data_IF_786026929987
#
_entry.id   IF_786026929987
#
_cell.length_a   1.000
_cell.length_b   1.000
_cell.length_c   1.000
_cell.angle_alpha   90.00
_cell.angle_beta   90.00
_cell.angle_gamma   90.00
#
_symmetry.space_group_name_H-M   'P 1'
#
loop_
_entity.id
_entity.type
_entity.pdbx_description
1 polymer ?
#
# COMPACT_ATOMS: atom_id res chain seq x y z
N UNK A 1 14.80 -17.51 13.15
CA UNK A 1 13.98 -17.50 11.96
C UNK A 1 12.70 -17.48 12.42
N UNK A 2 12.11 -17.24 12.31
CA UNK A 2 10.35 -17.05 12.43
C UNK A 2 9.71 -16.89 13.99
N UNK A 3 10.53 -16.33 14.71
CA UNK A 3 9.82 -16.85 16.43
C UNK A 3 8.56 -16.77 16.65
N UNK A 4 7.77 -15.69 16.21
CA UNK A 4 6.46 -16.07 16.37
C UNK A 4 5.47 -16.76 15.28
N UNK A 5 6.23 -17.70 14.90
CA UNK A 5 4.87 -17.92 13.66
C UNK A 5 4.21 -19.28 14.14
N UNK A 6 4.86 -20.10 15.48
CA UNK A 6 3.72 -21.02 16.09
C UNK A 6 2.55 -20.45 17.10
N UNK A 7 2.50 -19.10 17.05
CA UNK A 7 2.27 -18.62 18.38
C UNK A 7 0.35 -17.47 18.02
N UNK A 8 -1.12 -17.84 18.67
CA UNK A 8 -1.68 -17.27 18.31
C UNK A 8 -1.85 -15.85 18.18
N UNK A 9 -2.75 -15.00 17.53
CA UNK A 9 -2.56 -13.31 16.95
C UNK A 9 -2.40 -12.60 18.73
N UNK A 10 -3.46 -13.22 19.82
CA UNK A 10 -3.29 -12.33 20.66
C UNK A 10 -1.98 -12.81 21.99
N UNK A 11 -1.22 -14.10 21.66
CA UNK A 11 -0.10 -13.46 22.62
C UNK A 11 1.05 -13.21 21.71
N UNK A 12 1.02 -13.30 20.44
CA UNK A 12 1.57 -12.66 19.36
C UNK A 12 2.12 -11.27 19.53
N UNK A 13 1.18 -10.66 19.97
CA UNK A 13 1.17 -8.58 20.02
C UNK A 13 1.49 -9.11 21.24
N UNK A 14 1.22 -9.52 22.19
CA UNK A 14 2.18 -9.34 23.34
C UNK A 14 3.54 -9.27 23.80
N UNK A 15 3.95 -9.95 22.92
CA UNK A 15 5.17 -10.71 23.05
C UNK A 15 5.89 -9.66 22.25
N UNK A 16 5.39 -9.69 20.80
CA UNK A 16 6.77 -8.59 20.25
C UNK A 16 6.30 -7.03 20.89
N UNK A 17 5.56 -6.41 21.62
CA UNK A 17 5.70 -5.47 22.48
C UNK A 17 6.98 -5.62 23.88
N UNK A 18 6.65 -7.01 24.64
CA UNK A 18 7.70 -7.21 25.56
C UNK A 18 9.40 -7.22 24.44
N UNK A 19 9.43 -7.92 23.41
CA UNK A 19 10.58 -7.91 22.81
C UNK A 19 11.45 -6.74 22.44
N UNK A 20 10.20 -5.68 21.55
CA UNK A 20 10.61 -4.36 21.64
C UNK A 20 11.30 -3.84 22.51
N UNK A 21 10.76 -3.87 23.40
CA UNK A 21 11.24 -3.30 24.87
C UNK A 21 12.98 -3.86 25.14
N UNK A 22 12.93 -5.17 25.71
CA UNK A 22 14.30 -6.21 25.30
C UNK A 22 15.10 -5.44 24.38
N UNK A 23 14.70 -5.64 23.21
CA UNK A 23 15.53 -5.26 21.98
C UNK A 23 16.17 -3.56 22.61
N UNK A 24 15.53 -2.56 22.37
CA UNK A 24 15.15 -0.98 22.79
C UNK A 24 17.03 -0.91 24.01
N UNK A 25 17.10 -1.69 24.91
CA UNK A 25 18.21 -1.67 26.03
C UNK A 25 19.10 -2.47 25.38
N UNK A 26 19.09 -3.26 24.32
CA UNK A 26 20.41 -4.38 23.88
C UNK A 26 21.11 -3.88 22.93
N UNK A 27 22.59 -3.95 23.31
CA UNK A 27 23.47 -3.31 22.96
C UNK A 27 24.60 -4.15 21.59
N UNK A 28 24.25 -5.46 21.63
CA UNK A 28 23.96 -6.40 20.97
C UNK A 28 23.59 -6.01 19.44
N UNK A 29 24.28 -7.00 18.27
CA UNK A 29 23.57 -7.20 17.19
C UNK A 29 22.38 -8.09 17.22
N UNK A 30 21.54 -8.07 16.71
CA UNK A 30 20.29 -8.92 16.88
C UNK A 30 19.84 -9.29 15.54
N UNK A 31 19.53 -10.52 14.95
CA UNK A 31 19.12 -10.72 13.70
C UNK A 31 17.87 -11.52 13.50
N UNK A 32 16.59 -11.68 13.02
CA UNK A 32 15.39 -11.70 12.59
C UNK A 32 14.93 -12.18 11.34
N UNK A 33 14.71 -13.69 11.15
CA UNK A 33 14.16 -13.63 9.81
C UNK A 33 12.42 -13.92 9.70
N UNK A 34 11.34 -13.55 8.94
CA UNK A 34 10.36 -13.72 8.97
C UNK A 34 9.72 -12.83 7.75
N UNK A 35 8.61 -13.25 7.39
CA UNK A 35 7.56 -13.42 6.34
C UNK A 35 6.45 -11.98 6.92
N UNK A 36 6.40 -11.61 8.41
CA UNK A 36 5.45 -10.92 8.77
C UNK A 36 5.60 -9.43 8.71
N UNK A 37 5.00 -8.44 7.92
CA UNK A 37 5.43 -7.02 8.39
C UNK A 37 5.11 -6.15 9.45
N UNK A 38 4.51 -6.91 10.05
CA UNK A 38 4.05 -6.02 11.47
C UNK A 38 5.09 -6.01 12.47
N UNK A 39 5.73 -7.26 12.43
CA UNK A 39 6.97 -7.87 12.78
C UNK A 39 8.47 -7.00 12.31
N UNK A 40 8.74 -6.66 11.07
CA UNK A 40 9.26 -6.24 10.53
C UNK A 40 9.43 -4.53 10.79
N UNK A 41 8.36 -3.97 10.54
CA UNK A 41 8.22 -2.86 11.21
C UNK A 41 8.28 -2.48 12.36
N UNK A 42 7.67 -3.54 13.62
CA UNK A 42 7.38 -2.59 14.86
C UNK A 42 9.03 -3.16 15.28
N UNK A 43 9.93 -4.17 15.07
CA UNK A 43 11.28 -4.59 16.02
C UNK A 43 12.71 -4.20 14.67
N UNK A 44 12.73 -3.94 13.48
CA UNK A 44 13.97 -4.06 13.12
C UNK A 44 14.06 -2.28 12.12
N UNK A 45 14.75 -1.77 12.78
CA UNK A 45 15.00 -0.42 12.29
C UNK A 45 15.84 -0.76 11.06
N UNK A 46 16.23 -2.04 10.25
CA UNK A 46 17.07 -2.03 9.16
C UNK A 46 16.62 -3.26 8.26
N UNK A 47 16.28 -3.35 7.36
CA UNK A 47 15.82 -5.27 6.78
C UNK A 47 16.65 -4.96 5.87
N UNK A 48 16.24 -6.15 5.26
CA UNK A 48 17.04 -7.13 3.95
C UNK A 48 15.84 -7.56 3.26
N UNK A 49 15.38 -7.14 2.06
CA UNK A 49 13.93 -8.16 1.67
C UNK A 49 14.83 -9.04 0.96
N UNK A 50 14.37 -10.34 0.50
CA UNK A 50 15.08 -11.50 0.18
C UNK A 50 14.24 -11.69 -0.66
N UNK A 51 14.43 -12.29 -2.10
CA UNK A 51 13.75 -13.22 -3.37
C UNK A 51 14.59 -13.93 -4.12
N UNK A 52 13.99 -15.58 -4.15
CA UNK A 52 14.75 -16.26 -4.64
C UNK A 52 16.32 -16.40 -4.15
N UNK A 53 16.68 -16.34 -3.21
CA UNK A 53 18.17 -15.90 -2.35
C UNK A 53 18.70 -14.96 -2.80
N UNK A 54 18.18 -13.97 -3.58
CA UNK A 54 18.84 -12.69 -3.78
C UNK A 54 18.55 -11.60 -3.04
N UNK A 55 19.03 -10.73 -2.47
CA UNK A 55 18.72 -9.52 -2.41
C UNK A 55 18.20 -8.35 -3.11
N UNK A 56 16.89 -8.02 -2.33
CA UNK A 56 15.94 -7.10 -3.54
C UNK A 56 16.60 -5.39 -2.73
N UNK A 57 16.52 -5.67 -1.84
CA UNK A 57 16.87 -3.91 -1.11
C UNK A 57 17.50 -4.37 0.40
N UNK A 58 17.65 -3.58 1.22
CA UNK A 58 18.75 -3.38 1.92
C UNK A 58 18.55 -1.78 2.63
N UNK A 59 18.15 -1.71 3.76
CA UNK A 59 17.80 -0.21 4.26
C UNK A 59 16.91 -0.03 5.94
N UNK A 60 17.17 0.98 6.33
CA UNK A 60 15.94 1.42 7.08
C UNK A 60 14.77 0.84 6.53
N UNK A 61 13.98 0.15 7.25
CA UNK A 61 12.77 -0.15 7.22
C UNK A 61 11.98 0.89 6.98
N UNK A 62 11.67 2.28 7.58
CA UNK A 62 10.59 2.64 7.20
C UNK A 62 10.50 3.31 6.03
N UNK A 63 11.70 3.30 5.21
CA UNK A 63 11.92 4.13 3.85
C UNK A 63 12.00 3.27 3.38
N UNK A 64 12.03 1.67 3.09
CA UNK A 64 12.03 0.73 2.41
C UNK A 64 10.08 0.83 2.34
N UNK A 65 9.43 0.58 3.78
CA UNK A 65 8.14 0.61 3.60
C UNK A 65 7.71 1.92 3.08
N UNK A 66 8.20 2.94 3.08
CA UNK A 66 7.87 3.97 2.52
C UNK A 66 8.01 4.33 0.44
N UNK A 67 9.05 3.71 0.28
CA UNK A 67 9.58 4.02 -0.86
C UNK A 67 10.26 2.91 -1.08
N UNK A 68 9.60 1.29 -1.46
CA UNK A 68 9.81 -0.10 -2.22
C UNK A 68 10.92 0.38 -3.44
N UNK A 69 11.08 1.60 -4.55
CA UNK A 69 11.61 0.98 -5.43
C UNK A 69 11.28 0.06 -6.39
N UNK A 70 11.46 -1.15 -6.04
CA UNK A 70 10.51 -2.37 -7.62
C UNK A 70 9.79 -2.73 -6.69
N UNK A 71 8.95 -3.14 -8.32
CA UNK A 71 7.37 -4.40 -8.01
C UNK A 71 7.42 -4.90 -6.80
N UNK A 72 8.55 -6.12 -6.71
CA UNK A 72 8.57 -6.84 -5.59
C UNK A 72 8.50 -6.66 -4.35
N UNK A 73 9.36 -5.77 -4.28
CA UNK A 73 9.51 -4.71 -2.68
C UNK A 73 8.57 -4.50 -2.33
N UNK A 74 7.70 -3.35 -3.14
CA UNK A 74 6.30 -3.24 -2.77
C UNK A 74 4.98 -4.14 -2.74
N UNK A 75 5.01 -5.14 -3.28
CA UNK A 75 4.21 -6.37 -2.95
C UNK A 75 4.87 -6.79 -1.61
N UNK A 76 6.09 -7.24 -1.61
CA UNK A 76 6.28 -7.35 0.09
C UNK A 76 6.22 -7.15 1.07
N UNK A 77 6.06 -5.32 1.07
CA UNK A 77 5.73 -4.33 1.83
C UNK A 77 4.51 -4.08 2.12
N UNK A 78 3.80 -4.87 1.41
CA UNK A 78 2.07 -5.09 1.44
C UNK A 78 1.38 -4.05 0.05
N UNK A 79 2.09 -3.92 -1.12
CA UNK A 79 1.20 -2.42 -1.82
C UNK A 79 0.75 -3.93 -2.78
N UNK A 80 -0.85 -3.75 -2.65
CA UNK A 80 -1.63 -4.60 -3.11
C UNK A 80 -2.08 -4.54 -5.15
N UNK A 81 -2.14 -2.94 -4.87
CA UNK A 81 -2.48 -2.35 -6.33
C UNK A 81 -1.04 -1.96 -6.87
N UNK A 82 -0.66 -2.52 -8.33
CA UNK A 82 0.28 -2.36 -9.12
C UNK A 82 -0.07 -2.15 -10.55
N UNK A 83 0.09 -1.15 -11.17
CA UNK A 83 -0.21 -1.44 -12.82
C UNK A 83 0.96 -1.34 -13.48
N UNK A 84 1.31 -1.62 -14.78
CA UNK A 84 2.33 -1.56 -16.01
C UNK A 84 1.76 0.27 -16.06
N UNK A 85 2.81 0.58 -16.58
CA UNK A 85 2.94 2.14 -17.00
C UNK A 85 2.96 2.40 -18.47
N UNK A 86 2.30 3.66 -19.13
CA UNK A 86 2.78 3.96 -20.57
C UNK A 86 2.79 5.52 -19.64
N UNK A 87 4.33 5.67 -19.61
CA UNK A 87 4.38 7.11 -19.86
C UNK A 87 3.91 8.30 -20.57
N UNK A 88 3.16 8.99 -20.05
CA UNK A 88 2.33 10.54 -21.09
C UNK A 88 2.90 11.46 -20.81
N UNK A 89 3.85 11.87 -19.61
CA UNK A 89 4.58 12.89 -19.59
C UNK A 89 5.63 13.02 -18.27
N UNK A 90 5.94 14.40 -18.15
CA UNK A 90 7.19 14.19 -16.77
C UNK A 90 6.62 13.54 -15.62
N UNK A 91 5.59 14.08 -15.52
CA UNK A 91 4.16 13.76 -14.23
C UNK A 91 3.15 13.16 -14.21
N UNK A 92 3.31 12.67 -15.50
CA UNK A 92 2.05 11.63 -16.08
C UNK A 92 2.26 10.49 -16.55
N UNK A 93 1.41 9.49 -15.98
CA UNK A 93 1.97 8.07 -16.43
C UNK A 93 -0.15 7.31 -16.80
N UNK A 94 0.02 6.32 -17.73
CA UNK A 94 -1.49 5.99 -17.63
C UNK A 94 -1.23 4.15 -17.37
N UNK A 95 -1.83 4.02 -16.40
CA UNK A 95 -1.77 2.69 -15.73
C UNK A 95 -2.76 1.59 -16.52
N UNK A 96 -2.06 0.62 -17.49
CA UNK A 96 -2.42 -0.33 -18.55
C UNK A 96 -3.42 -1.44 -17.89
N UNK A 97 -3.10 -2.27 -16.34
CA UNK A 97 -3.88 -2.71 -16.26
C UNK A 97 -4.91 -1.98 -15.45
N UNK A 98 -5.24 -1.13 -15.17
CA UNK A 98 -6.24 -0.51 -14.69
C UNK A 98 -6.93 0.23 -15.31
N UNK A 99 -7.72 -0.08 -16.50
CA UNK A 99 -8.29 0.91 -17.95
C UNK A 99 -7.97 2.24 -18.25
N UNK A 100 -6.23 1.97 -18.85
CA UNK A 100 -6.38 2.88 -18.51
C UNK A 100 -6.14 4.36 -18.11
N UNK A 101 -6.08 4.15 -16.67
CA UNK A 101 -6.63 5.55 -16.15
C UNK A 101 -5.31 6.30 -16.01
N UNK A 102 -5.35 7.68 -16.07
CA UNK A 102 -4.61 8.77 -15.95
C UNK A 102 -4.06 8.76 -15.19
N UNK A 103 -2.75 9.13 -14.27
CA UNK A 103 -2.20 9.74 -12.94
C UNK A 103 -1.26 10.39 -13.23
N UNK A 104 -1.08 11.64 -12.61
CA UNK A 104 -0.38 12.89 -11.71
C UNK A 104 0.40 12.27 -10.95
N UNK A 105 1.79 12.50 -11.01
CA UNK A 105 2.74 11.86 -9.83
C UNK A 105 3.15 13.26 -9.08
N UNK A 106 3.71 13.59 -8.03
CA UNK A 106 4.68 14.13 -7.59
C UNK A 106 6.07 13.92 -7.71
N UNK A 107 6.37 13.28 -8.27
CA UNK A 107 7.62 13.13 -8.55
C UNK A 107 8.31 13.07 -10.20
N UNK A 108 9.39 13.20 -11.16
CA UNK A 108 9.46 13.05 -12.01
C UNK A 108 9.57 11.38 -12.61
N UNK A 109 8.76 11.07 -13.66
CA UNK A 109 8.78 9.83 -14.26
C UNK A 109 9.95 9.34 -14.63
N UNK A 110 11.11 8.87 -14.06
CA UNK A 110 12.51 8.39 -14.85
C UNK A 110 11.77 7.47 -16.37
N UNK A 111 13.14 6.75 -16.94
CA UNK A 111 12.40 6.27 -18.05
C UNK A 111 12.85 4.70 -17.42
N UNK A 112 13.18 4.61 -16.25
CA UNK A 112 14.01 3.25 -15.65
C UNK A 112 12.30 2.88 -14.67
N UNK A 113 11.26 3.46 -15.01
CA UNK A 113 9.69 3.24 -14.22
C UNK A 113 9.40 2.70 -15.22
N UNK A 114 8.91 1.41 -14.32
CA UNK A 114 7.48 0.31 -15.28
C UNK A 114 6.33 0.20 -14.94
N UNK A 115 6.44 0.52 -13.63
CA UNK A 115 5.18 0.46 -13.02
C UNK A 115 5.06 1.76 -11.92
N UNK A 116 3.61 1.68 -11.91
CA UNK A 116 3.28 2.74 -10.03
C UNK A 116 2.26 1.68 -9.18
N UNK A 117 2.07 2.10 -8.08
CA UNK A 117 1.99 1.13 -7.01
C UNK A 117 1.15 2.39 -6.15
N UNK A 118 -0.32 2.18 -5.90
CA UNK A 118 -1.20 2.62 -4.35
C UNK A 118 -1.49 1.69 -3.78
N UNK A 119 -1.08 2.04 -2.32
CA UNK A 119 -1.77 1.11 -1.28
C UNK A 119 -3.35 1.69 -0.99
N UNK A 120 -3.99 0.54 -0.31
CA UNK A 120 -5.38 0.29 -0.71
C UNK A 120 -5.90 0.95 0.27
N UNK A 121 -5.13 1.64 1.42
CA UNK A 121 -5.52 2.41 2.50
C UNK A 121 -5.05 4.17 1.86
N UNK A 122 -4.49 4.21 1.24
CA UNK A 122 -4.37 5.51 0.41
C UNK A 122 -5.40 6.68 -0.12
N UNK A 123 -6.51 5.90 -0.78
CA UNK A 123 -6.88 5.88 -1.01
C UNK A 123 -8.42 7.06 -0.02
N UNK A 124 -8.32 8.55 -0.54
CA UNK A 124 -9.61 9.22 -0.08
C UNK A 124 -10.53 9.23 -0.94
N UNK A 125 -11.84 8.43 -0.27
CA UNK A 125 -13.33 8.31 -0.58
C UNK A 125 -13.81 9.52 -0.56
N UNK A 126 -14.50 9.83 -2.08
CA UNK A 126 -15.01 10.95 -2.26
C UNK A 126 -16.80 10.87 -2.63
N UNK A 127 -17.81 11.53 -2.22
CA UNK A 127 -18.99 11.59 -2.66
C UNK A 127 -19.84 12.77 -2.55
N UNK A 128 -21.01 12.89 -3.62
CA UNK A 128 -21.73 13.95 -3.80
C UNK A 128 -20.99 15.57 -3.88
N UNK A 129 -21.03 16.73 -3.10
CA UNK A 129 -21.04 17.59 -3.32
C UNK A 129 -19.51 17.60 -3.19
N UNK A 130 -18.44 16.96 -2.92
CA UNK A 130 -17.19 16.95 -2.67
C UNK A 130 -16.60 16.50 -3.99
N UNK A 131 -17.32 15.64 -4.70
CA UNK A 131 -16.81 15.28 -6.38
C UNK A 131 -16.95 16.34 -6.89
N UNK A 132 -17.80 17.19 -6.99
CA UNK A 132 -17.90 18.17 -7.91
C UNK A 132 -17.18 19.14 -7.26
N UNK A 133 -17.24 19.71 -6.04
CA UNK A 133 -15.70 20.46 -6.03
C UNK A 133 -14.64 20.50 -6.46
N UNK A 134 -14.19 19.24 -6.10
CA UNK A 134 -12.54 18.99 -6.64
C UNK A 134 -13.05 18.61 -8.07
N UNK A 135 -13.39 18.19 -8.89
CA UNK A 135 -13.72 18.49 -10.62
C UNK A 135 -13.41 19.86 -10.74
N UNK A 136 -14.33 20.68 -10.25
CA UNK A 136 -14.38 21.82 -10.55
C UNK A 136 -12.55 22.71 -10.16
N UNK A 137 -12.28 22.18 -9.26
CA UNK A 137 -10.89 22.72 -8.73
C UNK A 137 -9.68 21.85 -9.84
N UNK A 138 -10.02 21.05 -10.45
CA UNK A 138 -9.12 20.57 -11.56
C UNK A 138 -8.65 19.82 -10.75
N UNK A 139 -9.13 18.82 -9.88
CA UNK A 139 -8.29 17.67 -8.70
C UNK A 139 -7.94 17.00 -10.08
N UNK A 140 -6.53 16.06 -9.69
CA UNK A 140 -5.89 15.17 -10.56
C UNK A 140 -6.78 13.66 -9.71
N UNK A 141 -5.77 12.82 -10.45
CA UNK A 141 -6.20 11.30 -9.88
C UNK A 141 -7.75 10.86 -9.43
N UNK A 142 -8.44 11.33 -9.68
CA UNK A 142 -10.02 11.28 -9.76
C UNK A 142 -10.29 9.83 -10.31
N UNK A 143 -10.49 8.39 -9.47
CA UNK A 143 -10.74 7.26 -9.74
C UNK A 143 -11.92 7.41 -10.00
N UNK A 144 -13.25 7.04 -10.41
CA UNK A 144 -14.86 6.70 -10.83
C UNK A 144 -14.94 5.46 -10.29
N UNK A 145 -15.81 4.58 -9.21
CA UNK A 145 -16.22 3.61 -8.17
C UNK A 145 -17.37 2.92 -9.27
N UNK A 146 -16.68 2.21 -9.97
CA UNK A 146 -17.92 1.08 -11.29
C UNK A 146 -17.82 -0.08 -10.92
N UNK A 147 -18.90 -0.89 -9.96
CA UNK A 147 -19.30 -2.02 -10.07
C UNK A 147 -18.59 -2.80 -9.18
N UNK A 148 -18.48 -1.97 -7.99
CA UNK A 148 -17.71 -2.41 -6.69
C UNK A 148 -18.34 -4.02 -6.23
N UNK A 149 -17.05 -4.91 -6.08
CA UNK A 149 -16.95 -5.83 -5.22
C UNK A 149 -16.73 -5.65 -3.90
N UNK A 150 -17.37 -5.91 -2.86
CA UNK A 150 -17.15 -5.69 -1.39
C UNK A 150 -17.25 -6.95 -0.60
N UNK A 151 -16.30 -7.23 0.34
CA UNK A 151 -15.78 -8.22 1.18
C UNK A 151 -15.95 -7.70 2.05
N UNK A 152 -16.15 -8.25 3.29
CA UNK A 152 -16.66 -7.81 4.73
C UNK A 152 -15.40 -8.65 5.67
N UNK A 153 -14.81 -8.20 6.49
CA UNK A 153 -13.51 -8.06 7.08
C UNK A 153 -14.31 -7.77 8.76
N UNK A 154 -13.86 -8.37 10.08
CA UNK A 154 -14.28 -7.87 11.32
C UNK A 154 -14.34 -6.63 11.20
N UNK A 155 -13.12 -5.67 11.17
CA UNK A 155 -12.76 -4.69 11.02
C UNK A 155 -12.58 -3.92 10.06
N UNK A 156 -12.90 -4.17 8.98
CA UNK A 156 -12.91 -3.64 7.63
C UNK A 156 -13.39 -3.76 6.47
N UNK A 157 -13.40 -3.16 5.51
CA UNK A 157 -13.80 -3.74 4.22
C UNK A 157 -13.13 -3.38 3.05
N UNK A 158 -12.92 -4.33 2.17
CA UNK A 158 -12.29 -4.63 0.83
C UNK A 158 -13.09 -4.61 0.06
N UNK A 159 -13.25 -3.20 -1.08
CA UNK A 159 -13.55 -3.14 -1.80
C UNK A 159 -12.63 -3.11 -3.42
N UNK A 160 -12.90 -4.02 -4.07
CA UNK A 160 -12.87 -4.11 -5.36
C UNK A 160 -13.25 -3.85 -6.36
N UNK A 161 -12.95 -2.72 -7.03
CA UNK A 161 -13.21 -1.92 -8.33
C UNK A 161 -13.13 -3.05 -9.62
N UNK A 162 -14.29 -2.80 -10.67
CA UNK A 162 -13.95 -3.40 -12.01
C UNK A 162 -12.69 -3.33 -13.07
N UNK A 163 -11.87 -3.07 -12.42
CA UNK A 163 -10.85 -2.30 -13.30
C UNK A 163 -9.76 -2.73 -11.88
N UNK A 164 -10.17 -3.64 -11.04
CA UNK A 164 -9.19 -4.89 -10.41
C UNK A 164 -8.30 -3.98 -9.86
N UNK A 165 -8.68 -2.81 -9.35
CA UNK A 165 -7.94 -1.80 -8.02
C UNK A 165 -9.05 -2.22 -6.60
N UNK A 166 -7.93 -2.20 -5.39
CA UNK A 166 -8.46 -2.63 -4.17
C UNK A 166 -8.36 -1.68 -3.37
N UNK A 167 -9.74 -1.06 -2.22
CA UNK A 167 -9.61 -0.16 -1.44
C UNK A 167 -9.80 -0.76 -0.46
N UNK A 168 -9.07 -0.12 1.02
CA UNK A 168 -9.72 -0.67 2.14
C UNK A 168 -10.43 0.52 3.17
N UNK A 169 -11.40 0.21 3.87
CA UNK A 169 -11.89 1.19 4.55
C UNK A 169 -11.81 0.14 5.91
N UNK A 170 -11.50 1.35 7.41
CA UNK A 170 -11.91 0.62 8.44
C UNK A 170 -13.25 0.92 8.65
N UNK A 171 -13.90 0.11 9.53
CA UNK A 171 -15.03 0.03 10.23
C UNK A 171 -14.54 1.14 11.15
N UNK A 172 -16.00 1.95 11.67
CA UNK A 172 -16.57 2.40 12.13
C UNK A 172 -17.46 2.04 12.94
N UNK A 173 -18.18 2.88 14.55
CA UNK A 173 -19.37 2.91 14.99
C UNK A 173 -20.66 2.93 14.32
N UNK A 174 -20.41 3.52 12.72
CA UNK A 174 -21.36 4.21 11.76
C UNK A 174 -21.40 3.64 10.87
N UNK A 175 -20.56 2.42 10.31
CA UNK A 175 -20.91 2.17 9.26
C UNK A 175 -21.02 0.69 9.21
N UNK A 176 -22.38 0.32 9.62
CA UNK A 176 -23.23 -0.93 9.95
C UNK A 176 -23.66 -2.01 8.64
N UNK A 177 -23.36 -0.83 7.69
CA UNK A 177 -24.25 -1.81 5.95
C UNK A 177 -23.15 -1.37 5.44
N UNK A 178 -22.82 -2.19 3.99
CA UNK A 178 -22.23 -2.03 2.89
C UNK A 178 -22.67 -1.18 1.88
N UNK A 179 -23.84 -0.88 1.90
CA UNK A 179 -24.25 0.32 0.89
C UNK A 179 -23.75 1.38 0.91
N UNK A 180 -23.82 1.78 2.45
CA UNK A 180 -23.40 3.24 2.79
C UNK A 180 -21.66 3.30 2.92
N UNK A 181 -21.04 2.40 2.49
CA UNK A 181 -19.34 2.04 2.56
C UNK A 181 -18.90 2.83 1.02
N UNK A 182 -19.42 2.41 0.24
CA UNK A 182 -19.30 2.64 -1.26
C UNK A 182 -19.21 3.99 -2.12
N UNK A 183 -17.83 4.93 -2.54
CA UNK A 183 -18.01 6.10 -2.43
C UNK A 183 -18.67 6.22 -4.16
N UNK A 184 -18.43 7.41 -4.73
CA UNK A 184 -18.50 7.78 -6.04
C UNK A 184 -17.52 7.79 -6.62
N UNK A 185 -16.37 8.43 -6.23
CA UNK A 185 -14.96 8.59 -6.09
C UNK A 185 -13.85 7.99 -5.26
N UNK A 186 -12.82 7.41 -6.02
CA UNK A 186 -11.80 7.38 -5.28
C UNK A 186 -10.61 8.48 -5.24
N UNK A 187 -10.29 9.36 -4.63
CA UNK A 187 -8.86 10.04 -4.83
C UNK A 187 -7.55 9.30 -4.70
N UNK A 188 -6.47 9.13 -5.32
CA UNK A 188 -4.84 9.18 -4.98
C UNK A 188 -4.11 10.45 -4.97
N UNK A 189 -3.36 10.48 -3.62
CA UNK A 189 -2.90 11.99 -3.80
C UNK A 189 -1.31 11.48 -4.57
N UNK A 190 -0.93 12.38 -5.40
CA UNK A 190 0.07 12.18 -6.32
C UNK A 190 1.16 12.03 -5.37
N UNK A 191 1.84 12.36 -4.63
CA UNK A 191 2.20 11.58 -3.21
C UNK A 191 2.44 10.44 -3.08
N UNK A 192 1.33 9.98 -2.64
CA UNK A 192 0.46 8.76 -2.24
C UNK A 192 1.15 7.06 -3.80
N UNK A 193 1.87 7.60 -4.76
CA UNK A 193 1.76 7.04 -6.00
C UNK A 193 3.52 6.96 -5.55
N UNK A 194 3.21 5.26 -5.84
CA UNK A 194 4.59 4.76 -5.97
C UNK A 194 5.19 4.61 -7.43
N UNK A 195 6.57 5.11 -7.42
CA UNK A 195 6.98 4.89 -8.70
C UNK A 195 7.79 3.53 -9.01
N UNK A 196 7.69 2.66 -9.72
CA UNK A 196 8.80 1.57 -9.29
C UNK A 196 9.42 0.73 -10.85
N UNK A 197 10.12 0.27 -10.64
CA UNK A 197 11.17 -0.36 -11.33
C UNK A 197 11.10 -2.32 -11.38
N UNK A 198 11.38 -2.73 -12.49
CA UNK A 198 11.56 -3.86 -12.83
C UNK A 198 9.74 -4.87 -13.09
N UNK A 199 9.99 -6.15 -12.90
CA UNK A 199 8.75 -6.78 -13.59
C UNK A 199 7.62 -7.01 -12.49
N UNK A 200 6.51 -6.62 -12.99
CA UNK A 200 5.37 -7.17 -12.04
C UNK A 200 5.18 -8.72 -12.05
#
# INVERSE_FOLDING_TARGET
>A
DEPFSAMDTYLREGLRLELSKVLADYDGVSVMVTHDRDEVFQLCKNIMLLDKGHVLIAGNSRKIFQDPVTCKAARLTGCKNISKIERIGEYRVRALDWDNLEFVTDRTVGDDITAIGIRAHDFEPLAGEEVKAKKEAGEENLIPVVDPSISEMPFEWYITLSNGLWWKKEKTIHTHDAAGVVPEYLRADPSAILLLKGEL
#
